data_IF_513480418543
#
_entry.id   IF_513480418543
#
_cell.length_a   1.000
_cell.length_b   1.000
_cell.length_c   1.000
_cell.angle_alpha   90.00
_cell.angle_beta   90.00
_cell.angle_gamma   90.00
#
_symmetry.space_group_name_H-M   'P 1'
#
loop_
_entity.id
_entity.type
_entity.pdbx_description
1 polymer ?
#
# COMPACT_ATOMS: atom_id res chain seq x y z
N UNK A 1 -15.83 -36.00 41.66
CA UNK A 1 -16.38 -35.39 40.88
C UNK A 1 -15.89 -34.12 40.11
N UNK A 2 -14.49 -34.82 39.36
CA UNK A 2 -13.53 -33.29 39.78
C UNK A 2 -14.09 -32.08 38.11
N UNK A 3 -14.04 -31.25 38.80
CA UNK A 3 -14.70 -29.80 37.67
C UNK A 3 -13.33 -29.99 37.38
N UNK A 4 -13.38 -30.26 35.77
CA UNK A 4 -12.62 -29.46 34.56
C UNK A 4 -12.54 -27.78 34.80
N UNK A 5 -11.61 -27.63 34.98
CA UNK A 5 -11.35 -26.27 34.55
C UNK A 5 -11.26 -25.91 33.28
N UNK A 6 -11.27 -25.53 32.57
CA UNK A 6 -11.10 -25.19 30.90
C UNK A 6 -10.01 -23.99 30.99
N UNK A 7 -9.20 -23.97 30.66
CA UNK A 7 -8.22 -23.17 30.85
C UNK A 7 -8.20 -21.78 29.49
N UNK A 8 -8.86 -20.70 29.62
CA UNK A 8 -9.04 -19.93 28.52
C UNK A 8 -7.59 -19.43 28.38
N UNK A 9 -6.98 -19.82 27.41
CA UNK A 9 -5.74 -19.36 26.80
C UNK A 9 -6.16 -17.89 26.38
N UNK A 10 -5.69 -17.14 26.41
CA UNK A 10 -5.53 -15.11 26.82
C UNK A 10 -4.93 -15.39 24.94
N UNK A 11 -6.24 -14.61 24.41
CA UNK A 11 -5.99 -14.17 23.18
C UNK A 11 -5.29 -12.78 22.83
N UNK A 12 -4.02 -13.54 22.81
CA UNK A 12 -2.85 -12.11 21.96
C UNK A 12 -3.74 -10.99 21.25
N UNK A 13 -3.71 -9.92 21.35
CA UNK A 13 -4.37 -8.91 20.24
C UNK A 13 -2.98 -8.75 19.38
N UNK A 14 -3.26 -9.25 17.95
CA UNK A 14 -2.50 -9.33 17.38
C UNK A 14 -1.38 -7.28 17.02
N UNK A 15 -0.13 -7.29 17.64
CA UNK A 15 0.51 -5.52 17.38
C UNK A 15 0.43 -5.19 16.14
N UNK A 16 -0.09 -3.93 15.46
CA UNK A 16 0.04 -3.47 14.49
C UNK A 16 1.00 -2.51 14.31
N UNK A 17 1.92 -2.49 14.04
CA UNK A 17 2.65 -1.78 13.57
C UNK A 17 2.12 -0.61 12.65
N UNK A 18 1.99 0.73 12.70
CA UNK A 18 1.42 1.49 12.01
C UNK A 18 2.65 2.60 10.73
N UNK A 19 2.86 3.00 10.12
CA UNK A 19 3.56 3.68 9.78
C UNK A 19 2.67 4.78 8.25
N UNK A 20 3.50 5.88 8.22
CA UNK A 20 3.00 7.02 7.24
C UNK A 20 3.87 7.51 6.72
N UNK A 21 4.02 7.96 5.40
CA UNK A 21 5.26 8.51 4.88
C UNK A 21 4.33 9.78 4.07
N UNK A 22 4.73 10.68 3.13
CA UNK A 22 4.13 11.41 2.24
C UNK A 22 5.71 11.77 0.87
N UNK A 23 5.44 11.43 -0.36
CA UNK A 23 6.85 11.64 -1.07
C UNK A 23 6.22 12.68 -1.85
N UNK A 24 7.15 13.69 -1.95
CA UNK A 24 6.71 14.86 -2.97
C UNK A 24 7.53 14.75 -4.44
N UNK A 25 6.71 14.80 -5.63
CA UNK A 25 7.01 14.61 -6.61
C UNK A 25 7.44 16.13 -7.07
N UNK A 26 8.79 16.54 -7.38
CA UNK A 26 8.83 17.93 -7.72
C UNK A 26 8.74 18.02 -9.30
N UNK A 27 8.70 17.44 -10.17
CA UNK A 27 8.79 17.58 -11.76
C UNK A 27 7.94 16.57 -12.18
N UNK A 28 6.49 16.57 -12.15
CA UNK A 28 5.65 15.56 -12.64
C UNK A 28 5.90 15.93 -13.93
N UNK A 29 5.25 17.82 -14.58
CA UNK A 29 5.06 17.50 -15.81
C UNK A 29 6.71 17.14 -16.92
N UNK A 30 7.88 16.46 -16.31
CA UNK A 30 9.06 16.31 -17.17
C UNK A 30 8.86 14.78 -16.93
N UNK A 31 7.98 13.84 -15.90
CA UNK A 31 7.94 12.56 -15.67
C UNK A 31 6.59 12.26 -16.57
N UNK A 32 6.01 12.90 -17.02
CA UNK A 32 4.34 12.82 -17.96
C UNK A 32 4.96 12.25 -19.63
N UNK A 33 4.92 11.54 -19.98
CA UNK A 33 5.25 11.18 -21.54
C UNK A 33 6.34 10.21 -20.87
N UNK A 34 6.75 9.63 -19.88
CA UNK A 34 8.27 8.62 -19.60
C UNK A 34 7.74 7.09 -20.54
N UNK A 35 6.69 7.37 -20.86
CA UNK A 35 5.90 6.01 -21.44
C UNK A 35 5.04 4.96 -20.23
N UNK A 36 3.28 4.28 -20.94
CA UNK A 36 2.87 3.25 -20.12
C UNK A 36 3.70 2.04 -19.63
N UNK A 37 3.45 1.51 -18.38
CA UNK A 37 4.37 0.33 -17.67
C UNK A 37 5.43 1.21 -17.04
N UNK A 38 5.97 2.30 -17.07
CA UNK A 38 7.31 2.98 -16.59
C UNK A 38 6.49 3.50 -15.12
N UNK A 39 7.83 3.58 -14.26
CA UNK A 39 7.45 4.23 -12.75
C UNK A 39 8.30 4.67 -11.71
N UNK A 40 8.23 5.97 -11.10
CA UNK A 40 9.39 5.94 -10.68
C UNK A 40 9.13 5.88 -9.00
N UNK A 41 9.69 5.39 -7.78
CA UNK A 41 9.39 4.44 -7.03
C UNK A 41 10.46 5.61 -5.73
N UNK A 42 10.04 5.70 -4.43
CA UNK A 42 10.92 6.43 -3.35
C UNK A 42 11.73 5.48 -2.95
N UNK A 43 12.23 5.22 -1.85
CA UNK A 43 13.32 4.50 -1.22
C UNK A 43 11.90 3.37 -0.30
N UNK A 44 12.21 2.23 -0.31
CA UNK A 44 11.35 1.77 0.20
C UNK A 44 10.60 1.87 1.81
N UNK A 45 9.81 1.36 2.09
CA UNK A 45 9.76 1.80 3.70
C UNK A 45 9.40 0.44 4.40
N UNK A 46 10.03 0.67 5.33
CA UNK A 46 10.20 -0.95 6.20
C UNK A 46 9.22 -0.57 7.49
N UNK A 47 8.06 -2.01 7.29
CA UNK A 47 7.11 -2.17 8.66
C UNK A 47 7.54 -3.32 9.01
N UNK A 48 7.63 -3.76 10.13
CA UNK A 48 7.71 -4.87 10.60
C UNK A 48 8.49 -6.37 10.11
N UNK A 49 9.43 -5.20 9.65
CA UNK A 49 10.29 -6.76 8.68
C UNK A 49 10.72 -6.67 7.22
N UNK A 50 9.25 -5.86 7.07
CA UNK A 50 8.89 -6.38 5.60
C UNK A 50 9.03 -4.92 4.57
N UNK A 51 9.46 -5.12 3.82
CA UNK A 51 10.09 -3.96 3.35
C UNK A 51 8.81 -3.08 1.78
N UNK A 52 8.08 -2.16 1.79
CA UNK A 52 7.18 -1.87 0.80
C UNK A 52 7.49 -0.63 0.38
N UNK A 53 7.44 -0.58 -1.24
CA UNK A 53 7.61 0.71 -1.92
C UNK A 53 6.45 1.22 -2.71
N UNK A 54 6.09 2.66 -2.77
CA UNK A 54 5.36 3.30 -3.91
C UNK A 54 5.42 2.86 -5.30
N UNK A 55 5.26 2.65 -6.00
CA UNK A 55 5.53 2.86 -7.64
C UNK A 55 3.84 3.72 -8.40
N UNK A 56 4.57 4.62 -8.66
CA UNK A 56 4.15 5.86 -9.36
C UNK A 56 3.85 5.69 -11.07
N UNK A 57 3.14 5.60 -11.55
CA UNK A 57 2.95 5.32 -12.93
C UNK A 57 2.42 6.67 -13.43
N UNK A 58 3.40 7.87 -14.27
CA UNK A 58 2.81 8.96 -14.59
C UNK A 58 1.65 8.74 -15.82
N UNK A 59 2.14 7.91 -16.34
CA UNK A 59 1.12 7.40 -17.69
C UNK A 59 0.34 6.13 -17.91
N UNK A 60 -0.07 5.90 -16.37
CA UNK A 60 -0.30 4.64 -16.39
C UNK A 60 -0.09 3.44 -16.30
N UNK A 61 0.17 2.25 -15.52
CA UNK A 61 0.23 0.76 -15.53
C UNK A 61 0.38 0.27 -17.11
N UNK A 62 -1.36 -0.11 -17.73
CA UNK A 62 -1.70 -0.51 -18.88
C UNK A 62 -1.08 0.34 -19.81
N UNK A 63 -0.77 -0.17 -20.80
CA UNK A 63 -0.73 0.78 -22.29
C UNK A 63 -2.24 1.07 -22.52
N UNK A 64 -3.23 0.54 -22.35
CA UNK A 64 -4.26 0.77 -23.22
C UNK A 64 -5.20 1.38 -22.98
N UNK A 65 -4.39 2.65 -21.81
CA UNK A 65 -5.07 3.86 -21.29
C UNK A 65 -4.74 4.68 -22.11
N UNK A 66 -3.60 4.71 -22.90
CA UNK A 66 -2.97 5.83 -23.75
C UNK A 66 -2.75 7.03 -22.61
N UNK A 67 -2.17 6.61 -21.55
CA UNK A 67 -1.75 7.99 -20.25
C UNK A 67 -3.03 8.71 -19.86
N UNK A 68 -4.05 8.34 -20.44
CA UNK A 68 -4.99 9.11 -19.68
C UNK A 68 -5.28 9.16 -17.92
N UNK A 69 -4.92 8.27 -17.37
CA UNK A 69 -4.76 7.90 -16.19
C UNK A 69 -3.47 7.73 -15.60
N UNK A 70 -2.94 8.39 -14.45
CA UNK A 70 -1.88 7.94 -13.54
C UNK A 70 -2.11 6.72 -12.75
N UNK A 71 -1.63 5.97 -12.18
CA UNK A 71 -1.99 4.77 -11.68
C UNK A 71 -0.54 4.65 -10.35
N UNK A 72 -1.57 4.28 -9.54
CA UNK A 72 -0.26 4.36 -7.44
C UNK A 72 -0.66 2.85 -7.38
N UNK A 73 0.39 2.33 -6.84
CA UNK A 73 0.48 0.65 -6.74
C UNK A 73 1.54 1.13 -5.09
N UNK A 74 0.74 -0.17 -4.11
CA UNK A 74 2.02 -0.36 -2.68
C UNK A 74 2.35 -1.64 -3.28
N UNK A 75 3.58 -2.05 -3.12
CA UNK A 75 4.44 -3.29 -3.61
C UNK A 75 5.08 -3.58 -2.39
N UNK A 76 5.27 -4.81 -2.07
CA UNK A 76 5.83 -5.68 -1.19
C UNK A 76 7.47 -6.10 -2.27
N UNK A 77 8.16 -5.37 -1.49
CA UNK A 77 9.38 -5.23 -2.19
C UNK A 77 10.68 -6.26 -1.78
N UNK A 78 10.56 -6.80 0.12
CA UNK A 78 11.40 -7.49 0.42
C UNK A 78 11.23 -8.99 0.13
N UNK A 79 11.90 -9.36 0.00
CA UNK A 79 13.04 -10.43 -0.78
C UNK A 79 12.29 -12.03 0.04
N UNK A 80 11.91 -13.31 -0.14
CA UNK A 80 11.32 -14.10 0.62
C UNK A 80 10.28 -14.49 1.36
N UNK A 81 9.84 -12.96 1.15
CA UNK A 81 8.38 -12.58 2.37
C UNK A 81 7.22 -13.52 1.40
N UNK A 82 6.45 -13.96 2.36
CA UNK A 82 5.02 -14.43 1.63
C UNK A 82 4.00 -13.89 2.48
N UNK A 83 2.69 -14.13 1.86
CA UNK A 83 1.83 -13.75 2.84
C UNK A 83 1.06 -12.99 3.71
N UNK A 84 1.89 -11.91 3.62
CA UNK A 84 1.97 -10.78 4.39
C UNK A 84 0.54 -9.84 4.58
N UNK A 85 0.01 -9.54 5.31
CA UNK A 85 -1.47 -9.25 5.71
C UNK A 85 -0.76 -7.83 6.18
N UNK A 86 -1.44 -6.95 5.28
CA UNK A 86 -1.39 -5.42 5.64
C UNK A 86 -2.56 -4.57 5.37
N UNK A 87 -3.09 -3.50 6.26
CA UNK A 87 -3.95 -2.47 5.46
C UNK A 87 -3.29 -0.90 5.33
N UNK A 88 -4.05 -0.94 3.66
CA UNK A 88 -2.97 0.45 3.38
C UNK A 88 -4.45 1.70 2.75
N UNK A 89 -3.54 2.50 2.95
CA UNK A 89 -4.38 3.94 2.53
C UNK A 89 -3.00 4.59 1.61
N UNK A 90 -3.32 5.05 0.45
CA UNK A 90 -2.79 5.63 -0.45
C UNK A 90 -3.71 6.81 -0.87
N UNK A 91 -3.37 7.95 -1.04
CA UNK A 91 -3.42 9.41 -1.78
C UNK A 91 -2.91 10.48 -2.04
N UNK A 92 -3.30 11.03 -2.97
CA UNK A 92 -2.46 12.24 -3.91
C UNK A 92 -2.78 13.36 -3.31
N UNK A 93 -2.15 14.47 -2.67
CA UNK A 93 -2.27 15.52 -1.77
C UNK A 93 -2.92 16.79 -3.03
N UNK A 94 -3.67 17.47 -2.63
CA UNK A 94 -3.95 18.51 -3.28
C UNK A 94 -3.33 19.48 -2.40
N UNK A 95 -2.52 20.42 -3.59
CA UNK A 95 -1.66 21.62 -3.24
C UNK A 95 -2.33 22.66 -3.53
N UNK A 96 -3.44 22.90 -3.85
CA UNK A 96 -3.49 24.14 -4.10
C UNK A 96 -4.08 25.00 -2.40
N UNK A 97 -4.65 24.10 -1.58
CA UNK A 97 -4.73 24.40 -0.02
C UNK A 97 -6.65 24.13 0.09
N UNK A 98 -6.74 23.87 -1.31
CA UNK A 98 -8.67 23.30 -1.13
C UNK A 98 -8.74 22.21 -0.06
N UNK A 99 -7.81 21.44 -0.05
CA UNK A 99 -8.29 20.07 0.64
C UNK A 99 -8.37 18.63 -0.23
N UNK A 100 -9.19 18.98 -1.58
CA UNK A 100 -8.81 18.18 -2.30
C UNK A 100 -8.39 17.06 -2.59
N UNK A 101 -7.70 16.20 -1.15
CA UNK A 101 -7.01 14.83 -1.66
C UNK A 101 -8.20 13.67 -2.29
N UNK A 102 -7.12 13.18 -3.44
CA UNK A 102 -7.73 11.99 -3.57
C UNK A 102 -7.33 10.86 -3.26
N UNK A 103 -8.06 9.89 -2.01
CA UNK A 103 -7.63 8.79 -1.25
C UNK A 103 -8.42 7.97 -1.63
N UNK A 104 -7.79 6.88 -1.55
CA UNK A 104 -8.29 5.27 -1.45
C UNK A 104 -7.61 4.55 -0.15
N UNK A 105 -8.43 4.14 0.38
CA UNK A 105 -8.52 3.49 1.97
C UNK A 105 -9.13 2.26 2.19
N UNK A 106 -8.47 1.43 2.85
CA UNK A 106 -9.06 0.43 3.24
C UNK A 106 -9.36 0.27 4.66
N UNK A 107 -9.24 1.26 5.76
CA UNK A 107 -9.39 1.69 7.26
C UNK A 107 -11.38 2.11 7.14
N UNK A 108 -11.72 2.32 5.57
CA UNK A 108 -12.77 3.20 6.22
C UNK A 108 -14.05 2.23 5.64
N UNK A 109 -13.79 0.91 5.52
CA UNK A 109 -14.85 -0.20 5.37
C UNK A 109 -14.51 -1.56 6.37
N UNK A 110 -14.74 -2.03 6.88
CA UNK A 110 -15.00 -3.47 7.65
C UNK A 110 -14.18 -4.03 6.46
N UNK A 111 -12.97 -4.85 6.49
CA UNK A 111 -13.16 -5.23 5.40
C UNK A 111 -13.47 -6.57 5.26
N UNK A 112 -14.46 -7.61 4.37
CA UNK A 112 -15.66 -8.48 4.14
C UNK A 112 -14.44 -9.34 4.13
N UNK A 113 -12.98 -9.41 3.59
CA UNK A 113 -12.07 -10.08 3.42
C UNK A 113 -10.92 -10.67 4.60
N UNK A 114 -11.19 -9.53 5.41
CA UNK A 114 -9.88 -9.03 6.46
C UNK A 114 -9.17 -8.36 5.72
N UNK A 115 -7.27 -8.19 5.67
CA UNK A 115 -6.88 -6.94 5.33
C UNK A 115 -5.94 -7.60 4.05
N UNK A 116 -5.63 -6.83 2.95
CA UNK A 116 -4.96 -7.38 2.04
C UNK A 116 -3.96 -8.11 2.31
N UNK A 117 -3.83 -9.41 1.28
CA UNK A 117 -2.73 -10.69 1.23
C UNK A 117 -1.65 -10.42 0.14
N UNK A 118 -0.60 -9.69 0.50
CA UNK A 118 0.60 -9.90 -0.54
C UNK A 118 1.21 -11.14 -0.27
N UNK A 119 1.05 -11.72 -1.60
CA UNK A 119 1.87 -13.58 -1.47
C UNK A 119 2.88 -13.57 -2.02
N UNK A 120 4.05 -12.67 -2.17
CA UNK A 120 5.16 -12.82 -2.60
C UNK A 120 6.10 -11.53 -2.68
N UNK A 121 6.92 -11.10 -3.03
CA UNK A 121 7.58 -10.16 -3.53
C UNK A 121 6.74 -9.58 -4.65
N UNK A 122 6.86 -8.45 -5.46
CA UNK A 122 6.52 -7.94 -6.28
C UNK A 122 4.97 -7.93 -6.40
N UNK A 123 3.97 -8.32 -5.45
CA UNK A 123 2.74 -8.26 -5.36
C UNK A 123 2.98 -6.55 -4.95
N UNK A 124 1.14 -6.44 -5.64
CA UNK A 124 1.18 -5.21 -5.81
C UNK A 124 -0.70 -4.98 -5.40
N UNK A 125 -1.37 -4.05 -4.61
CA UNK A 125 -2.25 -3.89 -4.32
C UNK A 125 -2.67 -2.39 -5.35
#
# INVERSE_FOLDING_TARGET
MDKVVGESTPSSIPETVKVSQEFKITSYSSLKGIGSGKYIAPEPLSVDGHDFAVYFYPDGKNGDDNGAYLSLFIVLVSEGSKNVKALFELGILDQSGSQNHIVHSQFRTVPKCGPYMLKCSGSMW
#
